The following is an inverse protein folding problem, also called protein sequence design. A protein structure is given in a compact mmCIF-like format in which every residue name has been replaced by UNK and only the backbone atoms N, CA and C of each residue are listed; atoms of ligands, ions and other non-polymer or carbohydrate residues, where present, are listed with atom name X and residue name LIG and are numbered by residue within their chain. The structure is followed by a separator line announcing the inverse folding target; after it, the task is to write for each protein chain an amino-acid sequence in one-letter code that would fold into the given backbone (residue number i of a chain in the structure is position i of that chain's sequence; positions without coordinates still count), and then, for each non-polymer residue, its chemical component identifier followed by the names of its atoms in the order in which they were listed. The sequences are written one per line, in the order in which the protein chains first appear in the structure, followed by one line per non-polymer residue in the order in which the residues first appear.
data_IF_285955125573
#
_entry.id   IF_285955125573
#
_cell.length_a   1.000
_cell.length_b   1.000
_cell.length_c   1.000
_cell.angle_alpha   90.00
_cell.angle_beta   90.00
_cell.angle_gamma   90.00
#
_symmetry.space_group_name_H-M   'P 1'
#
loop_
_entity.id
_entity.type
_entity.pdbx_description
1 polymer ?
#
# COMPACT_ATOMS: atom_id res chain seq x y z
N UNK A 1 -11.18 8.90 -0.16
CA UNK A 1 -10.80 8.26 -1.15
C UNK A 1 -11.94 6.83 -0.61
N UNK A 2 -10.76 5.77 0.07
CA UNK A 2 -11.16 4.82 0.71
C UNK A 2 -12.07 4.68 2.07
N UNK A 3 -12.83 5.55 2.51
CA UNK A 3 -13.76 5.35 3.33
C UNK A 3 -12.97 5.20 4.93
N UNK A 4 -11.56 5.25 5.20
CA UNK A 4 -10.90 4.93 6.28
C UNK A 4 -11.59 6.35 7.37
N UNK A 5 -11.73 5.74 8.57
CA UNK A 5 -12.07 6.48 9.72
C UNK A 5 -10.55 6.50 10.64
N UNK A 6 -10.88 7.37 11.53
CA UNK A 6 -10.17 7.25 12.84
C UNK A 6 -8.62 7.13 12.48
N UNK A 7 -8.25 7.36 11.68
CA UNK A 7 -6.79 8.10 10.92
C UNK A 7 -5.66 8.14 11.55
N UNK A 8 -4.41 8.29 11.73
CA UNK A 8 -3.74 9.22 12.27
C UNK A 8 -2.51 9.79 11.05
N UNK A 9 -2.81 9.26 9.61
CA UNK A 9 -1.91 9.54 8.89
C UNK A 9 -3.38 10.06 7.61
N UNK A 10 -3.00 11.07 7.10
CA UNK A 10 -3.71 11.25 5.58
C UNK A 10 -3.18 10.26 5.08
N UNK A 11 -4.46 9.73 3.88
CA UNK A 11 -3.80 8.80 3.12
C UNK A 11 -3.98 9.31 1.84
N UNK A 12 -2.84 9.46 0.85
CA UNK A 12 -2.51 9.79 -0.72
C UNK A 12 -2.25 8.85 -1.48
N UNK A 13 -3.33 8.07 -2.70
CA UNK A 13 -2.61 7.45 -3.77
C UNK A 13 -2.23 8.74 -4.62
N UNK A 14 -0.60 8.28 -5.54
CA UNK A 14 -0.26 8.47 -6.26
C UNK A 14 -0.84 7.91 -7.98
N UNK A 15 -1.10 9.01 -8.90
CA UNK A 15 -1.61 8.80 -10.14
C UNK A 15 -1.52 7.01 -10.67
N UNK A 16 -0.03 6.72 -10.58
CA UNK A 16 -0.25 5.76 -10.75
C UNK A 16 -0.59 4.00 -9.85
N UNK A 17 -0.69 4.73 -8.36
CA UNK A 17 -1.55 3.79 -7.72
C UNK A 17 -2.76 3.33 -8.22
N UNK A 18 -3.22 4.69 -8.15
CA UNK A 18 -4.91 4.75 -8.99
C UNK A 18 -5.36 4.21 -10.02
N UNK A 19 -4.37 3.83 -10.82
CA UNK A 19 -4.37 3.24 -12.32
C UNK A 19 -4.21 1.97 -12.06
N UNK A 20 -3.40 1.52 -11.14
CA UNK A 20 -3.04 0.13 -10.54
C UNK A 20 -4.43 -0.81 -10.01
N UNK A 21 -4.86 0.23 -9.18
CA UNK A 21 -6.01 -0.05 -7.98
C UNK A 21 -7.46 -0.29 -9.04
N UNK A 22 -7.26 0.92 -10.23
CA UNK A 22 -8.83 0.43 -10.93
C UNK A 22 -8.50 -1.11 -11.82
N UNK A 23 -7.01 -1.87 -12.09
CA UNK A 23 -6.73 -2.60 -12.95
C UNK A 23 -7.33 -3.89 -11.88
N UNK A 24 -6.93 -3.81 -10.62
CA UNK A 24 -7.07 -5.05 -9.46
C UNK A 24 -8.63 -4.79 -9.23
N UNK A 25 -8.86 -4.32 -9.51
CA UNK A 25 -10.46 -4.16 -9.00
C UNK A 25 -11.23 -4.79 -10.31
N UNK A 26 -10.81 -4.45 -11.36
CA UNK A 26 -11.32 -5.54 -12.60
C UNK A 26 -10.97 -6.77 -12.71
N UNK A 27 -9.67 -7.36 -12.37
CA UNK A 27 -9.46 -8.70 -12.16
C UNK A 27 -10.19 -9.48 -11.09
N UNK A 28 -11.23 -8.39 -10.12
CA UNK A 28 -12.40 -9.23 -9.16
C UNK A 28 -11.32 -8.86 -7.89
N UNK A 29 -10.27 -8.59 -7.69
CA UNK A 29 -9.89 -8.13 -6.10
C UNK A 29 -10.83 -7.59 -4.80
N UNK A 30 -10.76 -8.65 -3.61
CA UNK A 30 -11.72 -7.87 -2.95
C UNK A 30 -10.68 -6.67 -2.30
N UNK A 31 -11.53 -5.11 -2.76
CA UNK A 31 -11.27 -4.44 -2.29
C UNK A 31 -10.71 -4.26 -0.82
N UNK A 32 -12.09 -4.81 0.36
CA UNK A 32 -11.95 -4.74 1.78
C UNK A 32 -10.61 -5.23 1.91
N UNK A 33 -10.00 -6.05 1.64
CA UNK A 33 -8.90 -6.22 2.13
C UNK A 33 -7.82 -5.62 2.22
N UNK A 34 -7.73 -4.79 1.02
CA UNK A 34 -7.01 -3.27 1.30
C UNK A 34 -7.31 -2.55 1.98
N UNK A 35 -8.46 -2.37 2.18
CA UNK A 35 -8.94 -1.40 3.25
C UNK A 35 -8.94 -1.66 4.46
N UNK A 36 -8.45 -3.42 5.07
CA UNK A 36 -8.30 -3.47 6.31
C UNK A 36 -6.69 -3.23 6.50
N UNK A 37 -5.82 -3.26 5.36
CA UNK A 37 -4.36 -2.97 5.90
C UNK A 37 -3.84 -1.42 5.73
N UNK A 38 -4.93 -0.54 5.03
CA UNK A 38 -4.58 0.54 4.44
C UNK A 38 -5.54 1.30 6.40
N UNK A 39 -6.27 0.92 7.04
CA UNK A 39 -6.49 1.14 8.51
C UNK A 39 -5.45 0.87 9.36
N UNK A 40 -4.88 -0.08 9.39
CA UNK A 40 -4.02 -0.67 10.24
C UNK A 40 -2.42 0.40 9.64
N UNK A 41 -2.53 0.61 8.82
CA UNK A 41 -1.34 1.01 8.08
C UNK A 41 -1.59 2.67 8.61
N UNK A 42 -2.90 3.25 8.11
CA UNK A 42 -3.03 4.95 8.33
C UNK A 42 -3.36 5.13 10.50
N UNK A 43 -3.17 4.52 11.07
CA UNK A 43 -3.32 4.33 11.94
C UNK A 43 -2.05 4.61 13.07
N UNK A 44 -0.85 3.96 11.88
CA UNK A 44 0.48 3.71 12.68
C UNK A 44 0.78 2.79 13.16
N UNK A 45 -0.04 1.95 13.25
CA UNK A 45 -0.23 0.62 14.00
C UNK A 45 0.82 -0.77 12.88
N UNK A 46 1.82 -1.53 13.49
CA UNK A 46 1.78 -2.57 12.89
C UNK A 46 1.26 -3.88 12.09
N UNK A 47 1.25 -4.05 11.01
CA UNK A 47 0.44 -5.07 10.18
C UNK A 47 0.89 -5.95 10.77
N UNK A 48 0.10 -7.52 10.98
CA UNK A 48 0.50 -8.80 11.48
C UNK A 48 1.10 -9.53 10.47
N UNK A 49 1.78 -9.81 10.83
CA UNK A 49 3.10 -11.34 10.33
C UNK A 49 2.95 -11.46 8.79
N UNK A 50 1.27 -12.13 9.00
CA UNK A 50 0.72 -12.59 7.53
C UNK A 50 0.87 -11.79 6.37
N UNK A 51 1.10 -10.72 6.66
CA UNK A 51 1.31 -9.57 5.77
C UNK A 51 2.68 -9.28 4.98
N UNK A 52 3.11 -9.81 5.77
CA UNK A 52 4.65 -9.87 5.51
C UNK A 52 5.75 -8.46 4.90
N UNK A 53 5.17 -7.44 6.25
CA UNK A 53 5.54 -5.79 5.97
C UNK A 53 7.13 -6.03 6.00
N UNK A 54 7.70 -5.23 5.17
CA UNK A 54 9.26 -5.09 5.01
C UNK A 54 9.37 -3.69 4.69
N UNK A 55 10.53 -2.84 4.73
CA UNK A 55 11.38 -2.15 4.23
C UNK A 55 11.87 -2.75 2.55
N UNK A 56 11.61 -1.86 1.48
CA UNK A 56 12.37 -2.33 0.49
C UNK A 56 13.96 -1.44 0.57
N UNK A 57 14.89 -1.93 0.94
CA UNK A 57 16.34 -1.99 1.15
C UNK A 57 17.16 -1.76 -0.10
N UNK A 58 18.17 -0.87 -0.54
CA UNK A 58 18.88 -0.69 -1.69
C UNK A 58 17.81 -1.06 -2.97
N UNK A 59 16.57 -0.34 -3.04
CA UNK A 59 15.79 -0.13 -4.22
C UNK A 59 15.51 1.04 -4.63
N UNK A 60 16.35 1.58 -5.88
CA UNK A 60 17.05 2.71 -6.54
C UNK A 60 15.26 2.86 -6.92
N UNK A 61 14.53 2.54 -7.10
CA UNK A 61 13.05 2.90 -7.65
C UNK A 61 11.88 3.19 -6.50
N UNK A 62 12.03 2.80 -5.49
CA UNK A 62 11.01 2.72 -3.82
C UNK A 62 12.10 2.75 -3.17
N UNK A 63 13.05 4.02 -3.18
CA UNK A 63 13.93 4.49 -1.90
C UNK A 63 12.54 4.92 -0.80
N UNK A 64 13.20 4.42 0.25
CA UNK A 64 12.04 4.62 1.83
C UNK A 64 11.13 4.51 1.54
N UNK A 65 10.74 2.78 0.34
CA UNK A 65 9.47 2.37 0.44
C UNK A 65 9.28 1.55 1.22
N UNK A 66 8.55 0.63 1.76
CA UNK A 66 8.03 -0.61 2.41
C UNK A 66 6.56 -0.91 1.27
N UNK A 67 6.89 -2.39 1.37
CA UNK A 67 6.26 -3.16 0.83
C UNK A 67 4.83 -4.25 1.66
N UNK A 68 4.11 -4.66 1.87
CA UNK A 68 3.47 -5.78 1.84
C UNK A 68 3.12 -6.47 1.50
N UNK A 69 2.00 -7.70 1.71
CA UNK A 69 1.24 -8.76 0.31
C UNK A 69 -0.20 -8.73 1.31
N UNK A 70 -0.82 -8.14 0.84
CA UNK A 70 -2.41 -8.20 0.90
C UNK A 70 -2.85 -9.50 0.45
N UNK A 71 -2.46 -9.93 -0.33
CA UNK A 71 -2.45 -11.44 -0.76
C UNK A 71 -1.18 -12.07 -1.62
N UNK A 72 -0.82 -13.45 -1.43
CA UNK A 72 0.30 -13.88 -1.83
C UNK A 72 0.93 -12.93 -3.11
N UNK A 73 0.35 -12.89 -4.33
CA UNK A 73 0.81 -12.01 -5.08
C UNK A 73 0.38 -10.66 -5.35
N UNK A 74 -0.76 -9.88 -4.76
CA UNK A 74 -1.05 -8.65 -4.68
C UNK A 74 -0.47 -8.08 -3.38
N UNK A 75 0.48 -6.68 -3.94
CA UNK A 75 1.09 -6.37 -3.01
C UNK A 75 0.80 -5.04 -3.24
N UNK A 76 1.41 -3.98 -1.94
CA UNK A 76 1.13 -2.71 -1.85
C UNK A 76 2.57 -2.40 -1.65
N UNK A 77 2.98 -1.06 -2.11
CA UNK A 77 4.16 -0.59 -2.19
C UNK A 77 3.75 1.08 -1.36
N UNK A 78 4.13 1.29 -0.28
CA UNK A 78 3.98 2.50 0.53
C UNK A 78 5.11 3.17 1.32
N UNK A 79 5.11 4.63 1.55
CA UNK A 79 5.33 5.58 1.96
C UNK A 79 5.27 6.30 3.12
N UNK A 80 5.96 6.53 4.09
CA UNK A 80 5.16 7.18 4.95
C UNK A 80 6.16 8.32 5.39
N UNK A 81 5.23 9.87 5.20
CA UNK A 81 6.15 11.24 5.09
C UNK A 81 5.71 11.58 7.01
N UNK A 82 7.16 11.76 7.61
CA UNK A 82 6.21 11.83 9.00
C UNK A 82 6.20 12.86 9.24
N UNK A 83 6.81 14.10 8.53
CA UNK A 83 7.28 15.40 8.72
C UNK A 83 5.69 16.25 8.67
N UNK A 84 4.97 15.55 7.63
CA UNK A 84 3.32 16.16 7.03
C UNK A 84 2.27 15.12 7.42
N UNK A 85 2.63 14.16 7.89
CA UNK A 85 1.47 12.95 8.70
C UNK A 85 0.83 12.54 7.24
N UNK A 86 1.95 12.12 6.57
CA UNK A 86 0.80 11.63 5.10
C UNK A 86 1.69 10.09 4.58
N UNK A 87 0.58 8.93 4.81
CA UNK A 87 0.87 7.88 4.11
C UNK A 87 0.63 7.94 2.46
N UNK A 88 1.61 8.08 2.05
CA UNK A 88 1.75 7.74 -0.23
C UNK A 88 1.00 5.95 -0.17
N UNK A 89 0.78 5.96 -1.12
CA UNK A 89 0.30 4.67 -1.54
C UNK A 89 0.89 4.65 -2.96
N UNK A 90 1.81 4.10 -3.10
CA UNK A 90 3.01 4.59 -4.68
C UNK A 90 2.61 3.22 -5.71
N UNK A 91 2.22 2.22 -5.10
CA UNK A 91 2.38 1.39 -6.21
C UNK A 91 1.25 0.64 -5.61
N UNK A 92 0.32 -0.65 -6.38
CA UNK A 92 -0.10 -1.85 -6.25
C UNK A 92 -0.57 -2.52 -7.40
N UNK A 93 -0.27 -4.08 -7.34
CA UNK A 93 -0.22 -4.90 -8.30
C UNK A 93 0.40 -6.55 -8.06
N UNK A 94 0.56 -6.98 -8.89
CA UNK A 94 1.51 -8.35 -8.85
C UNK A 94 3.13 -8.16 -8.75
N UNK A 95 3.76 -9.05 -8.53
CA UNK A 95 5.02 -9.08 -8.96
C UNK A 95 5.06 -8.65 -9.91
N UNK A 96 5.17 -9.42 -10.89
CA UNK A 96 5.13 -9.15 -12.41
C UNK A 96 4.92 -7.54 -12.51
N UNK A 97 4.10 -7.15 -12.61
CA UNK A 97 2.82 -5.89 -12.68
C UNK A 97 4.50 -4.78 -12.13
N UNK A 98 5.34 -5.11 -10.79
CA UNK A 98 5.75 -4.11 -10.04
C UNK A 98 7.33 -4.28 -10.25
N UNK A 99 7.81 -5.60 -10.62
CA UNK A 99 9.23 -5.92 -10.36
C UNK A 99 9.80 -6.08 -11.79
N UNK A 100 9.05 -6.41 -12.67
CA UNK A 100 9.74 -6.74 -14.04
C UNK A 100 9.68 -5.68 -15.21
#
# INVERSE_FOLDING_TARGET
MLGLENTKYEVKGTSKFKKQLKKVVKLGKDINKLIEVLNVLASGETLDEKYRNHNLINNKYYKDCSECHIEPDWLLIYKYNNNEIILFLIETGSHSDLFN
#
